data_IF_528318440082
#
_entry.id   IF_528318440082
#
_cell.length_a   1.000
_cell.length_b   1.000
_cell.length_c   1.000
_cell.angle_alpha   90.00
_cell.angle_beta   90.00
_cell.angle_gamma   90.00
#
_symmetry.space_group_name_H-M   'P 1'
#
loop_
_entity.id
_entity.type
_entity.pdbx_description
1 polymer ?
#
# COMPACT_ATOMS: atom_id res chain seq x y z
N UNK A 1 28.06 35.81 -15.38
CA UNK A 1 26.57 35.23 -15.59
C UNK A 1 26.11 33.92 -16.37
N UNK A 2 25.89 32.95 -16.07
CA UNK A 2 25.64 31.44 -15.85
C UNK A 2 27.05 30.51 -15.77
N UNK A 3 26.65 29.63 -14.86
CA UNK A 3 27.75 28.44 -14.39
C UNK A 3 26.30 27.70 -13.19
N UNK A 4 25.52 27.55 -13.38
CA UNK A 4 25.00 26.58 -12.20
C UNK A 4 23.90 25.87 -12.72
N UNK A 5 24.48 24.61 -13.89
CA UNK A 5 22.77 23.74 -14.14
C UNK A 5 23.45 22.71 -14.66
N UNK A 6 24.71 21.79 -14.61
CA UNK A 6 25.10 20.57 -14.82
C UNK A 6 25.15 19.20 -13.68
N UNK A 7 24.74 20.37 -12.38
CA UNK A 7 25.16 19.24 -11.27
C UNK A 7 23.86 17.94 -10.99
N UNK A 8 22.57 18.58 -11.61
CA UNK A 8 21.86 17.57 -11.53
C UNK A 8 21.51 16.32 -12.44
N UNK A 9 22.25 15.78 -13.58
CA UNK A 9 22.43 15.16 -13.99
C UNK A 9 22.91 13.68 -13.53
N UNK A 10 23.88 13.80 -12.48
CA UNK A 10 24.88 12.74 -12.33
C UNK A 10 24.38 12.08 -11.00
N UNK A 11 23.01 11.55 -10.33
CA UNK A 11 22.73 11.70 -8.95
C UNK A 11 21.73 10.19 -9.56
N UNK A 12 21.37 10.23 -11.19
CA UNK A 12 20.77 9.20 -11.23
C UNK A 12 21.22 7.59 -11.52
N UNK A 13 22.85 7.82 -11.30
CA UNK A 13 22.94 6.55 -11.92
C UNK A 13 23.61 5.25 -11.13
N UNK A 14 23.25 5.70 -10.10
CA UNK A 14 23.85 4.91 -8.70
C UNK A 14 22.74 4.72 -7.70
N UNK A 15 21.02 4.46 -8.84
CA UNK A 15 20.32 3.55 -7.72
C UNK A 15 20.68 2.21 -6.91
N UNK A 16 20.86 2.86 -5.62
CA UNK A 16 21.83 0.91 -4.91
C UNK A 16 20.65 0.47 -5.13
N UNK A 17 21.11 -0.83 -4.85
CA UNK A 17 19.90 -2.09 -4.44
C UNK A 17 18.96 -2.09 -3.79
N UNK A 18 19.26 -1.74 -2.39
CA UNK A 18 18.22 -1.50 -1.29
C UNK A 18 17.11 0.02 -1.87
N UNK A 19 17.47 0.50 -2.59
CA UNK A 19 16.45 1.56 -3.02
C UNK A 19 15.16 0.85 -4.08
N UNK A 20 15.78 0.12 -4.73
CA UNK A 20 14.82 -0.05 -6.16
C UNK A 20 13.77 -1.54 -4.96
N UNK A 21 14.57 -1.79 -3.98
CA UNK A 21 13.59 -3.09 -3.45
C UNK A 21 12.79 -2.22 -2.57
N UNK A 22 12.47 -1.30 -1.94
CA UNK A 22 11.75 -0.08 -1.34
C UNK A 22 10.91 0.06 -2.31
N UNK A 23 11.19 0.66 -3.09
CA UNK A 23 10.23 1.09 -4.29
C UNK A 23 9.32 0.09 -4.82
N UNK A 24 9.80 -1.14 -5.02
CA UNK A 24 9.32 -1.87 -5.21
C UNK A 24 7.88 -2.95 -4.29
N UNK A 25 8.24 -2.72 -2.93
CA UNK A 25 7.99 -2.49 -1.55
C UNK A 25 6.25 -1.34 -2.01
N UNK A 26 6.51 -0.32 -2.09
CA UNK A 26 5.94 0.90 -1.81
C UNK A 26 4.86 0.18 -2.97
N UNK A 27 5.11 0.31 -3.87
CA UNK A 27 4.37 -0.13 -5.14
C UNK A 27 3.15 -1.00 -4.60
N UNK A 28 3.80 -2.41 -3.92
CA UNK A 28 2.45 -3.56 -3.56
C UNK A 28 1.95 -2.86 -2.96
N UNK A 29 2.59 -2.29 -1.84
CA UNK A 29 1.50 -1.63 -1.15
C UNK A 29 0.18 -0.87 -1.00
N UNK A 30 1.13 0.25 -2.53
CA UNK A 30 -0.26 0.46 -2.93
C UNK A 30 -1.28 0.42 -3.95
N UNK A 31 -0.35 -0.89 -4.54
CA UNK A 31 -1.55 -1.35 -5.65
C UNK A 31 -2.56 -2.57 -5.16
N UNK A 32 -2.47 -2.68 -3.63
CA UNK A 32 -3.00 -3.50 -2.82
C UNK A 32 -3.97 -2.42 -2.25
N UNK A 33 -3.70 -1.35 -1.86
CA UNK A 33 -4.46 -0.11 -1.32
C UNK A 33 -5.62 0.25 -2.40
N UNK A 34 -5.15 0.66 -3.72
CA UNK A 34 -6.09 0.75 -4.72
C UNK A 34 -7.21 -0.34 -4.96
N UNK A 35 -6.49 -1.68 -4.68
CA UNK A 35 -7.56 -3.28 -5.13
C UNK A 35 -8.29 -3.25 -4.22
N UNK A 36 -7.90 -2.58 -3.05
CA UNK A 36 -9.07 -2.68 -1.99
C UNK A 36 -10.21 -1.19 -1.63
N UNK A 37 -9.47 -0.45 -2.16
CA UNK A 37 -10.73 0.92 -2.04
C UNK A 37 -11.25 0.70 -3.79
N UNK A 38 -11.31 0.25 -4.91
CA UNK A 38 -11.80 -0.27 -5.61
C UNK A 38 -11.54 -1.92 -6.19
N UNK A 39 -12.34 -2.33 -6.12
CA UNK A 39 -12.42 -3.83 -6.11
C UNK A 39 -12.35 -4.09 -7.74
N UNK A 40 -12.94 -2.73 -8.55
CA UNK A 40 -12.81 -3.49 -10.09
C UNK A 40 -11.90 -3.36 -10.65
N UNK A 41 -10.72 -2.45 -10.45
CA UNK A 41 -9.41 -2.71 -10.95
C UNK A 41 -8.90 -3.91 -10.92
N UNK A 42 -9.59 -5.32 -10.32
CA UNK A 42 -9.68 -6.52 -10.79
C UNK A 42 -10.46 -6.98 -11.72
N UNK A 43 -11.20 -6.21 -12.42
CA UNK A 43 -12.05 -6.97 -13.51
C UNK A 43 -11.52 -7.66 -14.64
N UNK A 44 -12.35 -8.45 -15.48
CA UNK A 44 -11.71 -9.54 -16.20
C UNK A 44 -10.45 -10.08 -16.09
N UNK A 45 -9.37 -11.29 -16.48
CA UNK A 45 -8.31 -11.58 -16.05
C UNK A 45 -7.68 -11.49 -15.63
N UNK A 46 -7.66 -11.64 -14.08
CA UNK A 46 -6.96 -11.09 -12.90
C UNK A 46 -5.38 -10.94 -12.98
N UNK A 47 -4.67 -12.25 -13.74
CA UNK A 47 -3.68 -11.80 -14.39
C UNK A 47 -2.89 -10.85 -15.71
N UNK A 48 -4.19 -10.07 -15.99
CA UNK A 48 -3.66 -8.69 -16.56
C UNK A 48 -4.11 -8.09 -15.89
N UNK A 49 -4.64 -7.44 -14.08
CA UNK A 49 -4.51 -6.81 -14.17
C UNK A 49 -3.31 -5.96 -13.19
N UNK A 50 -3.39 -4.50 -13.08
CA UNK A 50 -2.38 -3.60 -12.70
C UNK A 50 -1.63 -4.05 -11.23
N UNK A 51 -2.71 -5.31 -10.39
CA UNK A 51 -2.26 -5.41 -9.10
C UNK A 51 -1.17 -6.62 -9.52
N UNK A 52 -1.44 -7.37 -10.72
CA UNK A 52 0.09 -8.41 -11.02
C UNK A 52 0.40 -8.04 -12.01
N UNK A 53 0.64 -6.93 -12.17
CA UNK A 53 1.71 -6.64 -12.93
C UNK A 53 2.72 -5.85 -12.03
N UNK A 54 2.39 -5.56 -11.05
CA UNK A 54 3.10 -4.84 -10.01
C UNK A 54 3.58 -6.03 -9.18
N UNK A 55 2.29 -7.12 -8.92
CA UNK A 55 3.19 -8.05 -7.97
C UNK A 55 4.40 -9.15 -8.84
N UNK A 56 4.35 -9.18 -10.12
CA UNK A 56 5.68 -9.42 -11.31
C UNK A 56 6.74 -8.83 -11.24
N UNK A 57 6.76 -7.83 -11.50
CA UNK A 57 7.70 -6.79 -11.16
C UNK A 57 8.65 -6.61 -9.41
N UNK A 58 7.63 -7.06 -8.39
CA UNK A 58 7.82 -6.94 -7.22
C UNK A 58 8.62 -8.38 -7.03
N UNK A 59 7.77 -9.27 -7.46
CA UNK A 59 8.56 -10.56 -7.52
C UNK A 59 9.92 -10.81 -8.11
N UNK A 60 10.26 -10.33 -9.00
CA UNK A 60 11.51 -10.28 -9.89
C UNK A 60 12.16 -9.66 -8.93
N UNK A 61 11.81 -7.95 -8.56
CA UNK A 61 12.89 -7.13 -7.89
C UNK A 61 13.10 -7.50 -6.37
N UNK A 62 12.47 -8.26 -5.79
CA UNK A 62 12.97 -8.90 -4.48
C UNK A 62 12.94 -9.92 -4.18
N UNK A 63 12.91 -10.68 -5.30
CA UNK A 63 13.22 -12.12 -5.07
C UNK A 63 11.79 -12.78 -3.88
N UNK A 64 10.89 -11.94 -4.07
CA UNK A 64 10.17 -12.45 -2.77
C UNK A 64 9.12 -14.08 -3.11
N UNK A 65 9.54 -14.72 -2.53
CA UNK A 65 7.91 -15.97 -2.80
C UNK A 65 6.71 -15.72 -2.22
N UNK A 66 6.63 -14.58 -1.66
CA UNK A 66 5.20 -14.32 -1.08
C UNK A 66 4.79 -13.45 -2.98
N UNK A 67 5.38 -12.63 -2.67
CA UNK A 67 4.84 -11.97 -4.32
C UNK A 67 4.21 -13.18 -5.42
N UNK A 68 5.27 -14.13 -5.50
CA UNK A 68 5.33 -15.43 -6.66
C UNK A 68 3.93 -16.27 -6.10
N UNK A 69 3.65 -16.72 -5.22
CA UNK A 69 2.76 -17.25 -4.39
C UNK A 69 1.22 -16.34 -4.29
N UNK A 70 1.33 -14.79 -4.48
CA UNK A 70 0.59 -14.30 -4.57
C UNK A 70 -0.47 -14.05 -6.01
N UNK A 71 0.68 -14.27 -7.06
CA UNK A 71 -0.02 -13.79 -8.80
C UNK A 71 -0.22 -15.70 -8.76
N UNK A 72 0.11 -16.80 -8.35
CA UNK A 72 -0.19 -18.29 -8.54
C UNK A 72 -1.93 -17.74 -7.87
N UNK A 73 -2.09 -17.34 -6.73
CA UNK A 73 -3.42 -17.49 -6.25
C UNK A 73 -4.28 -16.18 -7.05
N UNK A 74 -3.81 -14.90 -7.79
CA UNK A 74 -4.77 -14.37 -8.80
C UNK A 74 -4.75 -14.59 -9.54
N UNK A 75 -4.27 -15.93 -10.48
CA UNK A 75 -4.31 -16.81 -11.78
C UNK A 75 -5.42 -17.61 -11.47
N UNK A 76 -5.65 -18.23 -10.69
CA UNK A 76 -6.21 -18.67 -10.33
C UNK A 76 -7.97 -18.44 -10.20
N UNK A 77 -7.97 -17.07 -9.71
CA UNK A 77 -9.37 -16.19 -9.88
C UNK A 77 -10.37 -16.40 -10.95
N UNK A 78 -11.48 -16.40 -11.15
CA UNK A 78 -12.04 -16.53 -12.26
C UNK A 78 -12.33 -15.04 -12.38
N UNK A 79 -12.66 -14.97 -13.97
CA UNK A 79 -12.90 -13.94 -14.19
C UNK A 79 -14.16 -13.13 -14.06
N UNK A 80 -14.30 -12.38 -13.88
CA UNK A 80 -15.80 -11.14 -13.28
C UNK A 80 -15.66 -9.91 -14.00
N UNK A 81 -17.23 -9.23 -14.43
CA UNK A 81 -17.16 -8.25 -14.88
C UNK A 81 -16.92 -7.25 -13.44
N UNK A 82 -16.80 -6.21 -13.51
CA UNK A 82 -17.09 -4.85 -12.58
C UNK A 82 -17.95 -5.09 -11.71
N UNK A 83 -19.46 -5.46 -12.04
CA UNK A 83 -20.69 -5.61 -11.32
C UNK A 83 -20.61 -6.47 -10.27
N UNK A 84 -20.04 -7.54 -11.10
CA UNK A 84 -19.92 -9.33 -10.20
C UNK A 84 -18.88 -9.23 -8.78
N UNK A 85 -17.24 -8.26 -9.21
CA UNK A 85 -16.41 -8.15 -8.10
C UNK A 85 -17.19 -7.01 -7.59
N UNK A 86 -17.64 -6.17 -7.70
CA UNK A 86 -18.50 -4.93 -6.55
C UNK A 86 -19.39 -6.01 -6.20
N UNK A 87 -19.99 -6.11 -6.59
CA UNK A 87 -21.48 -7.48 -5.67
C UNK A 87 -20.41 -8.57 -4.81
N UNK A 88 -19.68 -9.30 -5.47
CA UNK A 88 -18.47 -10.29 -4.10
C UNK A 88 -17.86 -9.37 -3.57
N UNK A 89 -17.23 -8.32 -4.07
CA UNK A 89 -16.78 -7.73 -1.97
C UNK A 89 -17.47 -7.10 -1.47
N UNK A 90 -18.52 -6.25 -1.52
CA UNK A 90 -19.80 -6.09 -0.88
C UNK A 90 -20.25 -7.26 0.02
N UNK A 91 -20.55 -8.59 -0.78
CA UNK A 91 -21.07 -9.78 -0.18
C UNK A 91 -19.96 -9.81 1.42
N UNK A 92 -18.72 -9.86 0.97
CA UNK A 92 -17.50 -10.00 2.02
C UNK A 92 -17.53 -9.36 2.90
N UNK A 93 -17.57 -7.93 2.59
CA UNK A 93 -17.97 -6.43 3.45
C UNK A 93 -18.93 -6.66 4.32
N UNK A 94 -19.94 -7.59 3.85
CA UNK A 94 -20.74 -7.43 4.77
C UNK A 94 -22.34 -8.46 4.31
N UNK A 95 -21.88 -9.56 5.01
CA UNK A 95 -22.46 -10.98 4.59
C UNK A 95 -23.70 -10.84 5.60
N UNK A 96 -25.03 -11.74 4.92
CA UNK A 96 -25.52 -11.66 5.48
C UNK A 96 -26.07 -12.87 6.93
N UNK A 97 -25.07 -13.48 7.24
CA UNK A 97 -25.26 -14.59 7.67
C UNK A 97 -23.92 -14.77 8.76
N UNK A 98 -23.23 -14.05 8.33
CA UNK A 98 -21.56 -14.13 8.94
C UNK A 98 -20.77 -13.47 9.53
N UNK A 99 -19.84 -12.96 10.39
CA UNK A 99 -19.19 -12.03 10.28
C UNK A 99 -18.41 -11.28 9.27
N UNK A 100 -18.60 -9.99 8.77
CA UNK A 100 -18.25 -8.90 7.99
C UNK A 100 -16.50 -9.49 8.24
N UNK A 101 -15.69 -9.48 7.28
CA UNK A 101 -14.41 -9.21 6.88
C UNK A 101 -14.40 -7.48 7.06
N UNK A 102 -13.34 -7.68 8.69
CA UNK A 102 -13.19 -6.22 9.01
C UNK A 102 -11.70 -5.25 8.44
N UNK A 103 -12.68 -4.90 6.90
CA UNK A 103 -11.69 -3.82 6.51
C UNK A 103 -11.20 -2.68 7.36
N UNK A 104 -11.67 -2.16 8.46
CA UNK A 104 -11.54 -1.09 9.62
C UNK A 104 -11.12 -1.92 10.76
N UNK A 105 -9.88 -1.51 10.65
CA UNK A 105 -9.00 -1.29 12.25
C UNK A 105 -10.21 -1.97 13.63
N UNK A 106 -10.43 -0.16 13.44
CA UNK A 106 -11.52 -0.72 14.85
C UNK A 106 -12.87 -1.30 14.87
N UNK A 107 -13.47 -2.22 13.64
CA UNK A 107 -13.93 -2.79 13.35
C UNK A 107 -13.79 -4.08 13.72
N UNK A 108 -12.72 -4.45 13.43
CA UNK A 108 -11.86 -5.55 13.71
C UNK A 108 -11.54 -5.62 15.91
N UNK A 109 -10.75 -4.88 16.17
CA UNK A 109 -10.42 -4.57 17.35
C UNK A 109 -11.56 -4.17 18.38
N UNK A 110 -12.35 -3.37 18.54
CA UNK A 110 -13.80 -2.76 19.18
C UNK A 110 -14.59 -3.18 18.95
N UNK A 111 -15.30 -3.83 17.51
CA UNK A 111 -16.68 -4.59 17.41
C UNK A 111 -17.52 -3.38 16.49
N UNK A 112 -16.71 -1.85 16.67
CA UNK A 112 -17.53 -1.02 16.12
C UNK A 112 -16.74 0.29 15.30
N UNK A 113 -17.31 0.69 14.03
CA UNK A 113 -16.82 1.39 13.02
C UNK A 113 -16.51 2.64 13.82
N UNK A 114 -15.89 3.59 13.76
CA UNK A 114 -15.34 4.97 14.50
C UNK A 114 -15.59 5.17 15.89
N UNK A 115 -13.96 4.49 16.06
CA UNK A 115 -13.68 4.66 17.77
C UNK A 115 -12.91 5.49 17.73
N UNK A 116 -12.11 5.34 19.28
CA UNK A 116 -10.76 5.93 19.21
C UNK A 116 -9.49 5.49 18.56
N UNK A 117 -9.83 4.05 18.45
CA UNK A 117 -8.40 3.63 17.10
C UNK A 117 -8.76 4.25 15.83
N UNK A 118 -9.70 4.56 15.19
CA UNK A 118 -9.84 5.16 14.37
C UNK A 118 -9.19 6.77 14.33
N UNK A 119 -9.01 7.61 15.32
CA UNK A 119 -8.61 8.83 15.47
C UNK A 119 -6.89 9.19 15.81
N UNK A 120 -6.59 7.56 16.18
CA UNK A 120 -5.28 7.28 16.59
C UNK A 120 -4.43 7.46 15.36
N UNK A 121 -5.09 6.46 14.60
CA UNK A 121 -4.90 6.18 13.21
C UNK A 121 -4.80 7.54 12.56
N UNK A 122 -5.96 8.72 12.51
CA UNK A 122 -6.06 9.90 11.77
C UNK A 122 -4.90 10.33 12.10
N UNK A 123 -4.21 10.93 13.68
CA UNK A 123 -3.35 11.34 14.41
C UNK A 123 -2.10 11.35 13.59
N UNK A 124 -1.70 9.43 13.48
CA UNK A 124 -0.40 9.14 12.82
C UNK A 124 -0.46 9.89 11.47
N UNK A 125 -1.53 10.01 10.40
CA UNK A 125 -1.37 10.72 8.96
C UNK A 125 -0.86 12.22 9.30
N UNK A 126 -1.94 12.78 10.31
CA UNK A 126 -1.36 14.18 10.42
C UNK A 126 -0.19 14.77 11.11
N UNK A 127 0.80 13.74 11.22
CA UNK A 127 2.50 14.18 12.11
C UNK A 127 2.79 14.02 10.58
N UNK A 128 2.72 13.56 9.57
CA UNK A 128 3.17 13.65 8.19
C UNK A 128 2.57 14.47 7.18
N UNK A 129 1.43 15.80 7.86
CA UNK A 129 0.57 16.20 6.73
C UNK A 129 -0.56 15.46 5.86
N UNK A 130 -0.44 14.74 6.42
CA UNK A 130 -1.84 13.94 5.50
C UNK A 130 -2.89 14.30 6.15
N UNK A 131 -4.16 14.39 5.13
CA UNK A 131 -5.57 14.39 5.94
C UNK A 131 -6.40 13.42 4.87
N UNK A 132 -7.03 11.97 5.88
CA UNK A 132 -7.51 11.21 4.74
C UNK A 132 -8.65 12.04 3.84
N UNK A 133 -9.68 11.58 3.23
CA UNK A 133 -10.41 12.59 2.45
C UNK A 133 -11.74 11.76 1.91
N UNK A 134 -11.16 10.41 1.57
CA UNK A 134 -12.35 9.59 0.87
C UNK A 134 -13.34 8.21 1.99
N UNK A 135 -12.56 7.75 2.77
CA UNK A 135 -12.83 6.86 3.33
C UNK A 135 -12.23 6.94 5.27
N UNK A 136 -12.80 5.87 5.98
CA UNK A 136 -12.61 6.12 7.20
C UNK A 136 -10.77 5.92 7.25
N UNK A 137 -10.12 6.71 8.52
CA UNK A 137 -8.60 6.68 8.68
C UNK A 137 -7.90 5.15 8.71
N UNK A 138 -8.89 4.16 9.50
CA UNK A 138 -8.66 3.46 9.91
C UNK A 138 -8.93 2.61 8.86
N UNK A 139 -9.68 2.34 7.96
CA UNK A 139 -10.02 1.53 6.41
C UNK A 139 -8.32 0.80 5.90
N UNK A 140 -8.54 -0.44 5.68
CA UNK A 140 -6.89 -0.98 5.17
C UNK A 140 -6.88 -0.81 4.06
N UNK A 141 -7.34 0.06 3.01
CA UNK A 141 -6.85 0.42 1.95
C UNK A 141 -6.63 2.12 2.21
N UNK A 142 -6.69 2.36 3.14
CA UNK A 142 -6.21 4.49 3.28
C UNK A 142 -4.67 3.50 4.32
N UNK A 143 -4.74 2.56 5.59
CA UNK A 143 -3.55 2.00 6.53
C UNK A 143 -2.87 1.89 4.86
N UNK A 144 -2.73 0.81 3.81
CA UNK A 144 -1.59 0.39 3.13
C UNK A 144 -1.26 1.75 2.51
N UNK A 145 -1.97 2.89 1.88
CA UNK A 145 -1.62 3.63 0.74
C UNK A 145 -0.33 4.54 2.23
N UNK A 146 -1.07 4.39 2.97
CA UNK A 146 -0.03 5.23 4.50
C UNK A 146 1.33 4.58 4.42
N UNK A 147 1.34 3.10 4.48
CA UNK A 147 1.89 2.70 4.83
C UNK A 147 3.16 2.37 3.37
N UNK A 148 2.86 2.30 2.47
CA UNK A 148 3.21 2.76 1.27
C UNK A 148 4.35 4.39 1.20
N UNK A 149 3.39 5.23 1.28
CA UNK A 149 4.08 6.61 1.76
C UNK A 149 5.19 6.56 2.23
N UNK A 150 5.27 5.99 3.64
CA UNK A 150 6.09 5.96 4.47
C UNK A 150 7.55 5.29 3.96
N UNK A 151 7.31 3.76 2.85
CA UNK A 151 8.52 3.24 2.26
C UNK A 151 9.20 4.11 1.24
N UNK A 152 7.78 5.05 0.54
CA UNK A 152 8.39 6.25 -0.16
C UNK A 152 9.61 7.02 0.05
N UNK A 153 9.09 7.80 0.95
CA UNK A 153 9.96 8.77 1.82
C UNK A 153 11.42 8.47 2.45
N UNK A 154 11.04 6.99 2.86
CA UNK A 154 12.40 6.27 3.57
C UNK A 154 13.38 5.86 2.54
N UNK A 155 13.00 5.66 1.08
CA UNK A 155 13.61 5.61 -0.17
C UNK A 155 14.19 7.02 -0.20
N UNK A 156 13.35 7.71 0.01
CA UNK A 156 13.89 8.78 -0.52
C UNK A 156 14.91 9.21 -0.30
N UNK A 157 14.80 9.88 1.55
CA UNK A 157 15.56 9.80 2.51
C UNK A 157 16.93 9.29 2.35
N UNK A 158 17.28 8.17 2.34
CA UNK A 158 18.26 7.16 1.97
C UNK A 158 18.78 7.65 0.72
N UNK A 159 18.09 7.96 -0.37
CA UNK A 159 18.94 8.63 -2.01
C UNK A 159 19.33 9.87 -1.75
N UNK A 160 18.99 10.74 -0.79
CA UNK A 160 19.72 12.22 -0.70
C UNK A 160 20.77 11.97 0.44
N UNK A 161 20.75 11.15 1.09
CA UNK A 161 21.83 10.75 2.52
C UNK A 161 21.39 11.33 3.81
N UNK A 162 20.31 11.46 3.65
CA UNK A 162 18.81 11.80 5.25
C UNK A 162 19.36 10.31 5.90
N UNK A 163 20.05 10.00 6.20
CA UNK A 163 20.00 8.51 7.15
C UNK A 163 19.52 8.90 8.27
N UNK A 164 19.39 9.58 8.95
CA UNK A 164 18.51 9.98 10.61
C UNK A 164 16.97 10.22 10.53
N UNK A 165 16.80 10.45 9.13
CA UNK A 165 15.09 10.86 8.29
C UNK A 165 15.03 9.37 8.16
N UNK A 166 15.35 8.32 7.82
CA UNK A 166 15.04 7.27 7.19
C UNK A 166 15.00 6.33 8.25
N UNK A 167 15.93 6.67 9.19
CA UNK A 167 15.53 5.58 10.70
C UNK A 167 14.49 5.78 11.02
N UNK A 168 13.67 6.99 11.14
CA UNK A 168 12.69 7.49 11.88
C UNK A 168 11.43 6.97 11.16
N UNK A 169 10.95 6.99 9.78
CA UNK A 169 10.19 6.30 9.10
C UNK A 169 10.43 4.68 8.95
N UNK A 170 11.29 4.57 9.29
CA UNK A 170 11.23 2.85 9.32
C UNK A 170 10.93 2.21 10.78
N UNK A 171 11.21 3.13 11.87
CA UNK A 171 10.63 2.95 13.20
C UNK A 171 9.01 3.30 12.66
N UNK A 172 8.54 4.47 12.44
CA UNK A 172 7.34 4.66 12.37
C UNK A 172 6.31 3.32 11.55
N UNK A 173 6.87 2.86 10.55
CA UNK A 173 6.65 1.95 9.97
C UNK A 173 6.00 0.87 10.86
N UNK A 174 7.14 -0.04 11.46
CA UNK A 174 7.35 -1.05 12.57
C UNK A 174 6.01 -0.70 13.72
N UNK A 175 6.29 0.83 14.01
CA UNK A 175 5.01 1.09 15.28
C UNK A 175 3.90 0.84 14.50
N UNK A 176 3.49 1.68 13.36
CA UNK A 176 2.24 1.58 12.77
C UNK A 176 1.40 -0.09 12.60
N UNK A 177 2.42 -1.18 12.00
CA UNK A 177 2.24 -2.15 12.07
C UNK A 177 2.15 -3.24 13.24
N UNK A 178 2.11 -2.85 14.61
CA UNK A 178 2.31 -3.15 15.57
C UNK A 178 1.48 -2.91 16.60
N UNK A 179 0.62 -1.64 16.05
CA UNK A 179 -0.85 -1.20 16.73
C UNK A 179 -1.69 -2.38 16.82
#
# INVERSE_FOLDING_TARGET
MSATNEQHHHVLKDRSPGHDAMMARALVLDALAQALADPAMLAGPAEHSELATVLREAAEKLGSAACRRALFALADLPAHDEDALRERFQRCIHPPDARPLPLYESLALSGHLVSPITEEVAHAYRRHGLEPDADLPDAASVELAFLAYLVEAEAEALLVGETGRARRLRQEQRRFCQE
#
